data_IF_966756929321
#
_entry.id   IF_966756929321
#
_cell.length_a   1.000
_cell.length_b   1.000
_cell.length_c   1.000
_cell.angle_alpha   90.00
_cell.angle_beta   90.00
_cell.angle_gamma   90.00
#
_symmetry.space_group_name_H-M   'P 1'
#
loop_
_entity.id
_entity.type
_entity.pdbx_description
1 polymer ?
#
# COMPACT_ATOMS: atom_id res chain seq x y z
N UNK A 1 13.97 8.04 -16.43
CA UNK A 1 12.72 8.24 -15.36
C UNK A 1 11.99 6.69 -15.24
N UNK A 2 11.61 6.05 -14.28
CA UNK A 2 11.45 4.84 -13.99
C UNK A 2 10.13 4.87 -13.54
N UNK A 3 9.27 5.96 -14.00
CA UNK A 3 8.10 6.51 -13.88
C UNK A 3 7.36 5.55 -13.22
N UNK A 4 6.28 4.75 -13.63
CA UNK A 4 5.63 3.74 -13.09
C UNK A 4 5.53 3.33 -12.32
N UNK A 5 6.80 2.66 -11.82
CA UNK A 5 6.53 1.32 -10.71
C UNK A 5 7.02 2.06 -9.11
N UNK A 6 7.51 3.49 -9.62
CA UNK A 6 7.91 4.49 -8.31
C UNK A 6 6.37 4.81 -7.80
N UNK A 7 5.47 5.53 -8.84
CA UNK A 7 4.18 6.06 -8.61
C UNK A 7 3.15 5.01 -8.15
N UNK A 8 2.96 3.71 -8.73
CA UNK A 8 2.70 2.77 -8.05
C UNK A 8 2.67 2.33 -6.91
N UNK A 9 3.79 2.47 -6.34
CA UNK A 9 4.44 2.47 -5.01
C UNK A 9 3.95 3.53 -4.09
N UNK A 10 3.90 4.91 -4.62
CA UNK A 10 3.13 5.62 -3.52
C UNK A 10 1.83 6.03 -3.73
N UNK A 11 1.58 5.17 -4.46
CA UNK A 11 -0.25 5.04 -4.87
C UNK A 11 -1.03 4.18 -4.11
N UNK A 12 0.21 3.10 -3.93
CA UNK A 12 -0.18 1.76 -3.05
C UNK A 12 -0.37 2.53 -1.94
N UNK A 13 0.33 3.00 -0.84
CA UNK A 13 0.49 3.95 0.27
C UNK A 13 -0.17 4.62 0.41
N UNK A 14 -0.74 5.40 -0.33
CA UNK A 14 -1.65 6.18 -0.50
C UNK A 14 -2.81 5.75 0.02
N UNK A 15 -3.92 4.31 -0.78
CA UNK A 15 -4.68 3.78 -0.95
C UNK A 15 -4.38 3.00 0.73
N UNK A 16 -3.46 2.49 0.58
CA UNK A 16 -3.39 2.23 2.37
C UNK A 16 -3.73 2.25 3.10
N UNK A 17 -2.88 4.10 2.99
CA UNK A 17 -3.35 4.68 4.59
C UNK A 17 -4.55 5.39 4.68
N UNK A 18 -5.92 5.05 3.74
CA UNK A 18 -6.67 5.69 3.39
C UNK A 18 -7.52 4.92 3.98
N UNK A 19 -7.27 3.36 3.43
CA UNK A 19 -8.29 2.44 4.21
C UNK A 19 -8.15 2.25 5.44
N UNK A 20 -7.04 2.65 5.98
CA UNK A 20 -6.56 2.71 7.64
C UNK A 20 -7.50 3.83 8.35
N UNK A 21 -7.21 4.86 7.80
CA UNK A 21 -8.34 5.74 8.07
C UNK A 21 -9.75 5.76 8.20
N UNK A 22 -9.74 5.07 6.96
CA UNK A 22 -11.73 4.69 6.83
C UNK A 22 -11.98 3.66 7.62
N UNK A 23 -11.21 2.64 7.79
CA UNK A 23 -11.78 1.58 8.91
C UNK A 23 -11.95 2.42 10.25
N UNK A 24 -10.98 2.91 10.62
CA UNK A 24 -10.40 3.58 11.89
C UNK A 24 -12.18 4.15 12.26
N UNK A 25 -12.67 5.01 11.06
CA UNK A 25 -13.51 6.35 11.52
C UNK A 25 -15.03 5.02 10.97
N UNK A 26 -15.00 3.87 10.55
CA UNK A 26 -16.15 2.87 10.81
C UNK A 26 -16.08 2.04 10.92
N UNK A 27 -16.05 1.33 12.44
CA UNK A 27 -15.47 0.18 13.44
C UNK A 27 -17.23 -0.67 13.28
N UNK A 28 -18.08 0.20 12.43
CA UNK A 28 -19.04 -0.39 12.68
C UNK A 28 -19.69 -1.48 11.25
N UNK A 29 -19.10 -1.32 10.62
CA UNK A 29 -18.67 -1.78 9.39
C UNK A 29 -19.53 -3.24 9.44
N UNK A 30 -19.97 -3.96 8.66
CA UNK A 30 -19.75 -5.32 8.34
C UNK A 30 -18.52 -5.97 8.31
N UNK A 31 -18.74 -7.33 9.00
CA UNK A 31 -17.19 -7.88 9.40
C UNK A 31 -16.09 -8.40 8.30
N UNK A 32 -17.56 -8.50 6.81
CA UNK A 32 -16.86 -9.11 5.96
C UNK A 32 -15.90 -8.07 5.07
N UNK A 33 -16.74 -7.12 5.03
CA UNK A 33 -16.04 -5.49 4.44
C UNK A 33 -15.27 -5.40 4.71
N UNK A 34 -14.89 -5.26 6.52
CA UNK A 34 -14.13 -4.59 7.18
C UNK A 34 -12.70 -5.86 7.00
N UNK A 35 -13.11 -7.29 6.95
CA UNK A 35 -11.65 -8.09 6.90
C UNK A 35 -11.21 -7.68 5.20
N UNK A 36 -11.93 -7.53 4.22
CA UNK A 36 -11.89 -7.47 3.43
C UNK A 36 -10.87 -5.77 2.94
N UNK A 37 -11.39 -4.74 3.42
CA UNK A 37 -10.49 -3.97 3.32
C UNK A 37 -8.85 -3.60 4.53
N UNK A 38 -8.86 -4.64 5.17
CA UNK A 38 -7.84 -4.92 6.12
C UNK A 38 -6.98 -5.44 5.19
N UNK A 39 -7.37 -6.56 4.51
CA UNK A 39 -6.55 -6.99 3.54
C UNK A 39 -5.75 -6.55 2.82
N UNK A 40 -6.37 -5.76 1.73
CA UNK A 40 -6.27 -4.47 0.83
C UNK A 40 -5.82 -3.59 1.09
N UNK A 41 -5.82 -3.25 2.38
CA UNK A 41 -4.25 -2.66 3.20
C UNK A 41 -3.08 -3.01 3.53
N UNK A 42 -3.13 -4.35 3.58
CA UNK A 42 -2.03 -5.42 3.59
C UNK A 42 -0.95 -5.68 2.92
N UNK A 43 -2.15 -5.91 1.52
CA UNK A 43 -1.49 -6.05 0.04
C UNK A 43 -0.87 -4.55 -0.42
N UNK A 44 -1.39 -3.03 -0.16
CA UNK A 44 -0.91 -2.12 -0.76
C UNK A 44 0.49 -1.92 0.34
N UNK A 45 0.45 -1.95 1.63
CA UNK A 45 1.37 -1.97 1.94
C UNK A 45 2.93 -2.73 1.87
N UNK A 46 2.49 -3.76 1.67
CA UNK A 46 3.22 -5.13 1.09
C UNK A 46 4.19 -4.04 -0.21
N UNK A 47 3.37 -3.94 -1.28
CA UNK A 47 3.81 -3.83 -2.28
C UNK A 47 4.48 -2.36 -2.30
N UNK A 48 3.94 -1.76 -1.84
CA UNK A 48 5.15 -0.15 -1.53
C UNK A 48 6.16 -0.97 -1.01
N UNK A 49 6.38 -1.40 0.29
CA UNK A 49 7.41 -2.07 1.17
C UNK A 49 8.49 -2.71 -0.22
N UNK A 50 7.75 -3.61 -0.33
CA UNK A 50 8.76 -4.74 -1.82
C UNK A 50 9.04 -3.53 -2.88
N UNK A 51 8.48 -2.60 -3.44
CA UNK A 51 8.97 -1.16 -4.21
C UNK A 51 9.79 -0.28 -3.66
N UNK A 52 10.05 0.13 -2.50
CA UNK A 52 11.26 0.65 -1.57
C UNK A 52 12.44 -0.34 -1.67
N UNK A 53 12.12 -1.47 -0.77
CA UNK A 53 13.54 -2.37 -0.84
C UNK A 53 13.76 -2.51 -2.39
N UNK A 54 13.11 -3.34 -3.26
CA UNK A 54 13.78 -3.14 -4.75
C UNK A 54 14.43 -1.85 -4.94
N UNK A 55 13.65 -0.90 -5.14
CA UNK A 55 14.68 0.44 -5.25
C UNK A 55 15.99 0.80 -4.55
N UNK A 56 16.28 0.41 -3.36
CA UNK A 56 17.59 0.65 -2.34
C UNK A 56 17.98 -0.59 -2.82
N UNK A 57 18.21 -1.63 -2.84
CA UNK A 57 18.76 -3.26 -3.20
C UNK A 57 19.21 -2.96 -4.37
N UNK A 58 18.71 -2.25 -5.47
CA UNK A 58 18.97 -1.92 -6.89
C UNK A 58 19.88 -0.42 -6.71
N UNK A 59 20.98 0.05 -6.28
CA UNK A 59 21.64 0.81 -6.16
C UNK A 59 22.51 0.77 -7.30
N UNK A 60 22.58 2.75 -7.85
CA UNK A 60 23.17 2.64 -9.07
C UNK A 60 23.54 2.19 -9.94
N UNK A 61 23.36 1.45 -10.96
CA UNK A 61 23.66 0.50 -11.89
C UNK A 61 25.00 1.36 -12.73
N UNK A 62 26.08 1.83 -11.60
CA UNK A 62 26.84 2.40 -12.78
C UNK A 62 28.00 1.64 -13.78
#
# INVERSE_FOLDING_TARGET
MRFPFTFMGIMALAIGLWVVVYLAGHRSLDPVAQELAGATAVVCFGFAAYVLIRRVRRGPQH
#
